data_IF_820400482114
#
_entry.id   IF_820400482114
#
_cell.length_a   1.000
_cell.length_b   1.000
_cell.length_c   1.000
_cell.angle_alpha   90.00
_cell.angle_beta   90.00
_cell.angle_gamma   90.00
#
_symmetry.space_group_name_H-M   'P 1'
#
loop_
_entity.id
_entity.type
_entity.pdbx_description
1 polymer ?
#
# COMPACT_ATOMS: atom_id res chain seq x y z
N UNK A 1 9.16 -8.25 15.97
CA UNK A 1 10.33 -8.56 14.85
C UNK A 1 9.20 -7.50 13.87
N UNK A 2 9.40 -6.67 12.91
CA UNK A 2 8.66 -5.97 12.18
C UNK A 2 8.41 -6.64 10.20
N UNK A 3 7.36 -6.41 9.60
CA UNK A 3 7.03 -7.06 8.57
C UNK A 3 6.25 -6.00 8.06
N UNK A 4 6.58 -6.12 6.81
CA UNK A 4 6.13 -5.37 5.22
C UNK A 4 5.27 -5.87 4.61
N UNK A 5 4.63 -5.21 3.53
CA UNK A 5 4.29 -6.32 2.70
C UNK A 5 3.77 -4.85 1.48
N UNK A 6 3.96 -5.88 0.42
CA UNK A 6 3.93 -4.88 -1.19
C UNK A 6 2.44 -4.61 -1.16
N UNK A 7 2.04 -3.63 -1.73
CA UNK A 7 0.71 -3.64 -2.24
C UNK A 7 -0.28 -3.98 -3.92
N UNK A 8 -0.49 -5.40 -3.45
CA UNK A 8 -1.18 -5.78 -4.65
C UNK A 8 -2.56 -5.67 -5.10
N UNK A 9 -2.83 -4.39 -5.17
CA UNK A 9 -3.72 -3.88 -5.90
C UNK A 9 -3.69 -2.74 -6.54
N UNK A 10 -4.04 -2.30 -8.32
CA UNK A 10 -3.77 -1.29 -8.48
C UNK A 10 -4.83 0.22 -8.63
N UNK A 11 -6.16 -0.87 -8.49
CA UNK A 11 -7.62 0.11 -7.81
C UNK A 11 -7.18 1.28 -6.85
N UNK A 12 -7.10 2.47 -7.56
CA UNK A 12 -6.71 3.61 -6.49
C UNK A 12 -7.84 4.10 -5.57
N UNK A 13 -9.23 3.27 -6.07
CA UNK A 13 -10.03 3.74 -5.04
C UNK A 13 -10.28 2.70 -4.29
N UNK A 14 -9.90 1.53 -3.73
CA UNK A 14 -9.74 0.52 -2.94
C UNK A 14 -8.21 0.89 -1.82
N UNK A 15 -7.51 1.78 -2.41
CA UNK A 15 -5.95 1.57 -1.62
C UNK A 15 -6.64 1.96 -0.23
N UNK A 16 -7.26 3.42 -0.26
CA UNK A 16 -7.46 3.87 1.18
C UNK A 16 -7.99 2.65 2.42
N UNK A 17 -8.80 1.73 1.81
CA UNK A 17 -9.54 0.99 2.23
C UNK A 17 -8.47 -0.22 2.99
N UNK A 18 -7.78 -0.58 1.56
CA UNK A 18 -6.40 -1.32 1.97
C UNK A 18 -5.92 -1.23 3.13
N UNK A 19 -4.85 -0.12 3.18
CA UNK A 19 -3.90 0.87 3.37
C UNK A 19 -3.92 0.45 5.25
N UNK A 20 -5.69 0.97 5.56
CA UNK A 20 -6.27 0.92 6.64
C UNK A 20 -6.33 -0.51 7.20
N UNK A 21 -6.51 -1.69 6.57
CA UNK A 21 -6.43 -2.89 6.99
C UNK A 21 -5.29 -3.65 6.95
N UNK A 22 -4.24 -2.82 6.30
CA UNK A 22 -2.96 -3.11 6.41
C UNK A 22 -2.28 -3.11 7.89
N UNK A 23 -2.40 -1.95 8.19
CA UNK A 23 -2.16 -0.97 9.67
C UNK A 23 -2.84 -1.93 10.77
N UNK A 24 -4.40 -2.37 10.48
CA UNK A 24 -4.99 -3.24 11.25
C UNK A 24 -4.12 -4.79 11.68
N UNK A 25 -4.05 -5.12 10.67
CA UNK A 25 -3.27 -6.59 10.47
C UNK A 25 -1.70 -6.54 11.14
N UNK A 26 -1.43 -5.22 11.52
CA UNK A 26 -0.13 -5.25 12.48
C UNK A 26 1.07 -4.94 11.51
N UNK A 27 1.22 -4.81 10.11
CA UNK A 27 2.30 -4.45 9.80
C UNK A 27 2.71 -3.12 9.71
N UNK A 28 4.25 -2.93 10.00
CA UNK A 28 4.55 -1.91 10.27
C UNK A 28 5.13 -0.46 9.01
N UNK A 29 4.98 -1.45 7.46
CA UNK A 29 4.81 -0.63 5.96
C UNK A 29 4.20 -1.33 5.41
N UNK A 30 3.68 -0.28 4.56
CA UNK A 30 2.81 -0.92 2.75
C UNK A 30 3.59 -0.09 1.75
N UNK A 31 4.29 -0.76 1.30
CA UNK A 31 5.03 0.25 0.01
C UNK A 31 4.89 -0.48 -1.66
N UNK A 32 4.98 0.39 -2.32
CA UNK A 32 4.38 0.11 -3.68
C UNK A 32 5.72 0.07 -4.68
N UNK A 33 5.52 -1.13 -5.69
CA UNK A 33 6.37 -1.11 -6.65
C UNK A 33 7.18 -0.03 -7.91
N UNK A 34 8.52 0.40 -7.88
CA UNK A 34 8.63 0.96 -8.75
C UNK A 34 9.03 0.00 -10.22
N UNK A 35 8.31 -0.14 -11.21
CA UNK A 35 7.94 -1.03 -12.06
C UNK A 35 7.39 -0.15 -13.49
N UNK A 36 6.08 -0.56 -14.10
CA UNK A 36 5.68 -0.01 -15.14
C UNK A 36 5.01 1.12 -14.81
N UNK A 37 3.87 0.99 -14.03
CA UNK A 37 3.23 2.20 -12.99
C UNK A 37 3.94 3.00 -12.59
N UNK A 38 3.10 4.72 -12.33
CA UNK A 38 3.85 5.60 -11.42
C UNK A 38 3.84 4.77 -9.94
N UNK A 39 4.96 4.91 -9.52
CA UNK A 39 4.49 3.91 -7.79
C UNK A 39 4.46 4.99 -6.72
N UNK A 40 4.69 6.42 -7.21
CA UNK A 40 3.84 7.23 -5.99
C UNK A 40 2.41 8.10 -6.13
N UNK A 41 1.99 7.58 -7.19
CA UNK A 41 0.49 7.86 -7.09
C UNK A 41 -0.50 6.46 -5.91
N UNK A 42 -0.48 5.82 -5.91
CA UNK A 42 -0.95 4.70 -5.06
C UNK A 42 -0.31 5.11 -3.79
N UNK A 43 0.68 5.33 -3.09
CA UNK A 43 1.10 5.78 -2.23
C UNK A 43 0.70 7.34 -1.62
N UNK A 44 0.57 8.69 -2.69
CA UNK A 44 -0.52 9.47 -2.06
C UNK A 44 -1.64 9.17 -2.05
N UNK A 45 -2.96 8.18 -2.55
CA UNK A 45 -3.95 7.95 -2.28
C UNK A 45 -3.73 7.23 -0.70
N UNK A 46 -2.97 6.20 -0.40
CA UNK A 46 -2.93 5.47 0.83
C UNK A 46 -2.72 6.08 2.28
N UNK A 47 -2.23 7.47 2.01
CA UNK A 47 -1.53 8.50 3.03
C UNK A 47 -3.30 9.16 3.52
#
# INVERSE_FOLDING_TARGET
MKLDVAMLTHDLQAIPDYARKVEALGYDCLWSAETQHDPFLPLAVAA
#
